data_IF_001299384856
#
_entry.id   IF_001299384856
#
_cell.length_a   1.000
_cell.length_b   1.000
_cell.length_c   1.000
_cell.angle_alpha   90.00
_cell.angle_beta   90.00
_cell.angle_gamma   90.00
#
_symmetry.space_group_name_H-M   'P 1'
#
loop_
_entity.id
_entity.type
_entity.pdbx_description
1 polymer ?
#
# COMPACT_ATOMS: atom_id res chain seq x y z
N UNK A 1 -37.59 41.27 13.82
CA UNK A 1 -36.27 41.29 13.58
C UNK A 1 -36.03 40.54 14.19
N UNK A 2 -34.93 39.92 13.36
CA UNK A 2 -33.68 39.23 13.20
C UNK A 2 -34.29 37.48 13.58
N UNK A 3 -33.96 36.65 12.85
CA UNK A 3 -34.04 35.04 13.11
C UNK A 3 -32.40 34.61 12.67
N UNK A 4 -31.71 34.68 13.73
CA UNK A 4 -30.34 34.06 13.55
C UNK A 4 -29.98 32.69 13.04
N UNK A 5 -29.43 32.79 11.64
CA UNK A 5 -29.31 32.12 11.03
C UNK A 5 -27.77 31.03 11.34
N UNK A 6 -28.33 30.05 11.96
CA UNK A 6 -26.70 29.10 12.41
C UNK A 6 -26.15 28.36 11.63
N UNK A 7 -25.21 29.22 10.74
CA UNK A 7 -24.29 28.53 9.88
C UNK A 7 -23.45 27.54 10.02
N UNK A 8 -23.87 25.73 10.18
CA UNK A 8 -22.58 24.84 10.48
C UNK A 8 -22.18 24.86 9.74
N UNK A 9 -21.07 25.45 9.15
CA UNK A 9 -19.62 25.24 9.03
C UNK A 9 -19.05 23.73 8.45
N UNK A 10 -19.32 23.05 8.15
CA UNK A 10 -18.67 21.23 7.76
C UNK A 10 -17.48 21.38 7.54
N UNK A 11 -16.95 21.79 8.34
CA UNK A 11 -15.28 21.20 8.21
C UNK A 11 -15.16 20.12 7.49
N UNK A 12 -15.03 20.02 6.31
CA UNK A 12 -14.18 18.51 5.56
C UNK A 12 -12.41 18.42 5.77
N UNK A 13 -12.42 17.46 6.45
CA UNK A 13 -11.25 17.53 6.93
C UNK A 13 -10.78 17.13 5.44
N UNK A 14 -9.57 17.83 4.59
CA UNK A 14 -8.76 17.72 4.02
C UNK A 14 -7.99 17.21 4.34
N UNK A 15 -8.27 15.18 4.04
CA UNK A 15 -7.49 14.13 4.61
C UNK A 15 -5.74 14.62 3.17
N UNK A 16 -4.97 14.82 4.28
CA UNK A 16 -3.92 15.31 3.18
C UNK A 16 -2.97 14.22 2.62
N UNK A 17 -3.06 13.68 1.65
CA UNK A 17 -2.12 12.99 0.54
C UNK A 17 -1.45 12.64 0.74
N UNK A 18 -0.39 11.56 0.19
CA UNK A 18 1.21 11.64 -0.12
C UNK A 18 1.45 10.62 -0.97
N UNK A 19 2.58 10.78 -1.32
CA UNK A 19 2.76 9.40 -2.89
C UNK A 19 2.93 8.25 -2.70
N UNK A 20 2.31 6.79 -3.13
CA UNK A 20 2.98 5.71 -2.71
C UNK A 20 3.42 5.37 -3.56
N UNK A 21 4.57 4.38 -2.68
CA UNK A 21 6.14 3.88 -3.56
C UNK A 21 6.50 3.00 -2.76
N UNK A 22 7.16 2.14 -3.30
CA UNK A 22 8.01 0.97 -2.64
C UNK A 22 9.50 2.00 -2.51
N UNK A 23 10.22 0.82 -0.98
CA UNK A 23 11.21 1.25 -0.53
C UNK A 23 11.79 0.01 -0.70
N UNK A 24 13.42 -0.51 -0.98
CA UNK A 24 13.65 -1.72 -0.70
C UNK A 24 15.18 -1.74 -0.53
N UNK A 25 16.09 -2.25 0.59
CA UNK A 25 17.15 -2.42 1.14
C UNK A 25 18.07 -3.67 1.11
N UNK A 26 19.26 -4.11 0.65
CA UNK A 26 19.79 -5.28 0.57
C UNK A 26 21.44 -4.45 0.67
N UNK A 27 21.79 -5.96 0.69
CA UNK A 27 23.21 -5.95 0.91
C UNK A 27 24.04 -5.02 0.23
N UNK A 28 23.32 -4.61 -1.94
CA UNK A 28 24.27 -3.86 -2.52
C UNK A 28 23.62 -2.67 -2.54
N UNK A 29 22.63 -2.03 -1.55
CA UNK A 29 22.31 -0.65 -1.46
C UNK A 29 20.53 -1.02 -1.01
N UNK A 30 19.93 0.22 -1.29
CA UNK A 30 18.74 0.29 -1.03
C UNK A 30 18.36 1.40 -2.51
N UNK A 31 17.36 0.97 -2.74
CA UNK A 31 16.48 1.58 -4.10
C UNK A 31 15.01 2.04 -3.97
N UNK A 32 14.23 2.90 -4.56
CA UNK A 32 13.31 3.08 -4.51
C UNK A 32 12.03 3.09 -5.61
N UNK A 33 11.05 2.93 -5.60
CA UNK A 33 10.04 2.58 -7.38
C UNK A 33 9.21 3.52 -6.81
N UNK A 34 8.43 4.04 -7.84
CA UNK A 34 6.84 4.28 -8.05
C UNK A 34 6.37 3.15 -8.63
N UNK A 35 4.94 3.34 -7.93
CA UNK A 35 4.08 2.14 -8.17
C UNK A 35 3.31 2.17 -9.36
N UNK A 36 2.61 1.94 -10.21
CA UNK A 36 1.24 2.07 -10.46
C UNK A 36 -0.22 1.06 -10.26
N UNK A 37 -0.79 2.03 -10.40
CA UNK A 37 -1.82 0.70 -10.15
C UNK A 37 -2.67 -0.08 -11.68
N UNK A 38 -2.16 -1.26 -11.58
CA UNK A 38 -2.76 -2.23 -12.48
C UNK A 38 -4.02 -2.72 -12.02
N UNK A 39 -5.17 -2.56 -13.47
CA UNK A 39 -6.71 -2.54 -13.09
C UNK A 39 -6.62 -4.49 -13.44
N UNK A 40 -7.40 -4.90 -12.17
CA UNK A 40 -7.22 -6.98 -12.96
C UNK A 40 -8.84 -7.16 -12.86
N UNK A 41 -10.05 -6.16 -12.56
CA UNK A 41 -10.96 -6.54 -12.57
C UNK A 41 -11.90 -5.02 -12.62
N UNK A 42 -13.27 -4.98 -12.99
CA UNK A 42 -14.28 -3.34 -12.55
C UNK A 42 -14.00 -3.02 -11.19
N UNK A 43 -13.74 -3.94 -10.10
CA UNK A 43 -13.48 -3.32 -8.66
C UNK A 43 -12.16 -3.74 -8.26
N UNK A 44 -11.36 -3.89 -8.83
CA UNK A 44 -10.00 -4.64 -8.15
C UNK A 44 -8.54 -3.90 -8.93
N UNK A 45 -7.35 -3.63 -8.24
CA UNK A 45 -6.29 -3.13 -8.84
C UNK A 45 -5.17 -3.59 -7.73
N UNK A 46 -4.22 -4.08 -8.83
CA UNK A 46 -3.13 -4.37 -8.02
C UNK A 46 -1.93 -3.20 -8.19
N UNK A 47 -0.97 -3.33 -7.17
CA UNK A 47 0.08 -2.70 -7.32
C UNK A 47 1.38 -3.25 -8.41
N UNK A 48 1.24 -2.86 -9.75
CA UNK A 48 2.69 -3.15 -10.61
C UNK A 48 4.00 -2.50 -9.94
N UNK A 49 5.13 -2.70 -9.97
CA UNK A 49 6.02 -2.41 -9.38
C UNK A 49 7.10 -1.94 -10.07
N UNK A 50 8.01 -1.74 -9.62
CA UNK A 50 9.57 -1.51 -10.11
C UNK A 50 9.93 -0.95 -11.33
N UNK A 51 9.43 -0.53 -11.95
CA UNK A 51 9.46 0.58 -13.38
C UNK A 51 9.86 1.67 -13.30
N UNK A 52 10.70 2.02 -13.79
CA UNK A 52 10.96 3.98 -13.80
C UNK A 52 9.67 4.56 -14.31
N UNK A 53 8.96 4.42 -13.08
CA UNK A 53 7.11 5.47 -13.90
C UNK A 53 7.46 6.93 -13.15
N UNK A 54 6.77 7.68 -14.09
CA UNK A 54 6.27 8.93 -12.61
C UNK A 54 5.01 8.38 -11.85
N UNK A 55 5.21 9.59 -10.67
CA UNK A 55 4.62 8.61 -9.63
C UNK A 55 2.90 9.30 -9.43
N UNK A 56 1.90 8.16 -9.68
CA UNK A 56 0.89 8.53 -10.13
C UNK A 56 -0.35 7.96 -9.10
N UNK A 57 0.28 7.97 -7.54
CA UNK A 57 -0.92 7.29 -7.06
C UNK A 57 -0.58 7.97 -5.52
N UNK A 58 -1.52 8.64 -5.10
CA UNK A 58 -1.51 9.35 -3.91
C UNK A 58 -2.84 8.62 -3.09
N UNK A 59 -2.07 8.63 -1.92
CA UNK A 59 -2.48 7.19 -0.94
C UNK A 59 -2.83 8.31 1.09
N UNK A 60 -3.42 7.35 1.60
CA UNK A 60 -3.58 7.89 3.36
C UNK A 60 -3.48 6.98 3.80
N UNK A 61 -3.27 6.45 5.29
CA UNK A 61 -3.94 5.90 6.04
C UNK A 61 -5.33 6.40 7.06
N UNK A 62 -6.09 6.08 7.19
CA UNK A 62 -7.18 6.78 7.67
C UNK A 62 -8.05 5.89 8.30
N UNK A 63 -8.01 5.56 10.04
CA UNK A 63 -8.70 4.30 10.89
C UNK A 63 -8.45 3.37 9.74
N UNK A 64 -7.04 2.70 10.72
CA UNK A 64 -7.03 1.57 10.01
C UNK A 64 -7.10 1.20 8.65
N UNK A 65 -7.51 1.94 7.92
CA UNK A 65 -7.42 1.61 6.73
C UNK A 65 -6.36 2.44 5.60
N UNK A 66 -5.82 1.46 4.35
CA UNK A 66 -5.08 2.75 3.36
C UNK A 66 -5.64 3.03 2.63
N UNK A 67 -6.13 3.80 2.28
CA UNK A 67 -6.97 3.95 1.02
C UNK A 67 -6.29 5.02 -0.43
N UNK A 68 -6.44 5.06 -1.32
CA UNK A 68 -6.37 5.86 -2.63
C UNK A 68 -7.18 6.97 -3.05
N UNK A 69 -6.53 7.81 -3.11
CA UNK A 69 -6.94 9.30 -2.84
C UNK A 69 -6.94 10.23 -4.61
N UNK A 70 -5.77 9.55 -5.65
CA UNK A 70 -5.65 9.56 -7.15
C UNK A 70 -4.83 8.15 -7.23
N UNK A 71 -5.43 7.82 -8.55
CA UNK A 71 -6.12 8.71 -9.68
C UNK A 71 -7.68 7.83 -9.35
N UNK A 72 -8.08 6.68 -8.65
CA UNK A 72 -9.28 6.56 -8.33
C UNK A 72 -9.21 6.75 -6.97
N UNK A 73 -10.61 7.74 -6.71
CA UNK A 73 -10.59 8.07 -5.13
C UNK A 73 -11.62 7.13 -4.27
N UNK A 74 -11.22 6.69 -3.27
CA UNK A 74 -11.70 5.73 -2.14
C UNK A 74 -11.37 4.16 -2.01
N UNK A 75 -10.60 3.61 -3.08
CA UNK A 75 -10.28 2.73 -2.86
C UNK A 75 -9.69 1.88 -1.39
N UNK A 76 -10.27 0.73 -1.04
CA UNK A 76 -9.40 0.04 0.05
C UNK A 76 -8.40 -0.64 -0.16
N UNK A 77 -7.05 -1.07 0.75
CA UNK A 77 -6.13 -1.62 -0.06
C UNK A 77 -5.97 -2.99 1.45
N UNK A 78 -6.51 -4.32 0.47
CA UNK A 78 -6.61 -5.33 0.99
C UNK A 78 -5.54 -6.64 1.00
N UNK A 79 -5.30 -7.24 1.98
CA UNK A 79 -4.08 -8.37 1.50
C UNK A 79 -5.46 -9.59 1.27
N UNK A 80 -5.16 -10.37 0.15
CA UNK A 80 -6.05 -10.84 -0.50
C UNK A 80 -5.00 -12.46 -0.70
N UNK A 81 -5.25 -13.60 -0.10
CA UNK A 81 -4.23 -14.34 0.09
C UNK A 81 -3.93 -15.24 -1.14
N UNK A 82 -2.96 -15.59 -1.69
CA UNK A 82 -2.40 -16.80 -2.58
C UNK A 82 -2.91 -17.93 -2.34
N UNK A 83 -3.10 -18.63 -3.10
CA UNK A 83 -3.95 -19.82 -2.57
C UNK A 83 -2.77 -20.90 -3.23
N UNK A 84 -2.58 -21.54 -1.74
CA UNK A 84 -1.71 -22.52 -2.04
C UNK A 84 -0.08 -22.11 -1.73
N UNK A 85 0.25 -20.93 -1.20
CA UNK A 85 1.59 -20.73 -0.96
C UNK A 85 1.61 -20.83 0.58
N UNK A 86 3.16 -21.53 0.46
CA UNK A 86 4.10 -21.35 1.67
C UNK A 86 5.41 -21.09 1.66
N UNK A 87 5.41 -20.14 2.38
CA UNK A 87 4.38 -19.48 3.50
C UNK A 87 3.26 -19.03 3.09
N UNK A 88 2.69 -18.26 4.01
CA UNK A 88 1.55 -17.92 3.49
C UNK A 88 1.75 -16.16 2.72
N UNK A 89 1.29 -16.02 1.94
CA UNK A 89 1.57 -14.98 0.92
C UNK A 89 0.13 -14.23 0.57
N UNK A 90 0.13 -12.97 0.61
CA UNK A 90 -0.98 -12.28 0.27
C UNK A 90 -0.62 -10.93 -0.54
N UNK A 91 -1.54 -10.73 -1.63
CA UNK A 91 -1.24 -9.89 -2.73
C UNK A 91 -2.03 -8.45 -1.84
N UNK A 92 -1.51 -7.00 -1.95
CA UNK A 92 -2.02 -6.26 -2.00
C UNK A 92 -2.49 -5.57 -2.68
N UNK A 93 -3.92 -5.81 -2.81
CA UNK A 93 -5.08 -5.21 -3.73
C UNK A 93 -6.10 -3.96 -3.29
N UNK A 94 -5.85 -3.06 -4.05
CA UNK A 94 -7.06 -1.77 -3.59
C UNK A 94 -8.50 -2.14 -4.60
N UNK A 95 -9.58 -2.19 -3.65
CA UNK A 95 -10.67 -2.40 -3.96
C UNK A 95 -11.71 -1.66 -3.78
N UNK A 96 -13.02 -1.53 -4.79
CA UNK A 96 -14.13 -0.49 -4.96
C UNK A 96 -15.20 -1.35 -3.71
N UNK A 97 -15.43 -2.38 -3.61
CA UNK A 97 -16.14 -4.11 -2.90
C UNK A 97 -15.41 -4.68 -2.00
N UNK A 98 -15.91 -5.12 -1.03
CA UNK A 98 -15.66 -6.92 -0.08
C UNK A 98 -16.13 -7.80 -1.00
N UNK A 99 -17.49 -7.64 -1.66
CA UNK A 99 -18.18 -8.50 -2.58
C UNK A 99 -17.05 -9.40 -3.28
N UNK A 100 -16.89 -10.67 -3.05
CA UNK A 100 -16.44 -11.54 -3.77
C UNK A 100 -15.55 -11.82 -3.87
N UNK A 101 -14.46 -11.61 -3.01
CA UNK A 101 -13.29 -11.58 -2.98
C UNK A 101 -12.85 -12.89 -2.03
N UNK A 102 -11.85 -13.24 -2.12
CA UNK A 102 -11.44 -14.86 -1.45
C UNK A 102 -11.35 -14.84 -0.03
N UNK A 103 -11.76 -16.13 0.38
CA UNK A 103 -12.04 -16.27 1.85
C UNK A 103 -10.23 -16.11 2.65
N UNK A 104 -10.51 -15.64 3.81
CA UNK A 104 -9.01 -15.00 4.33
C UNK A 104 -8.62 -13.87 3.72
N UNK A 105 -9.17 -13.16 3.31
CA UNK A 105 -9.13 -11.46 2.73
C UNK A 105 -9.09 -10.95 3.78
N UNK A 106 -7.98 -9.81 4.44
CA UNK A 106 -7.77 -8.95 5.86
C UNK A 106 -7.82 -7.83 4.83
N UNK A 107 -8.68 -7.63 5.70
CA UNK A 107 -9.10 -5.50 5.56
C UNK A 107 -8.49 -4.87 6.94
N UNK A 108 -8.25 -3.62 6.78
CA UNK A 108 -7.87 -2.99 8.17
C UNK A 108 -6.48 -3.21 8.58
N UNK A 109 -6.25 -2.67 9.75
CA UNK A 109 -4.86 -3.08 10.39
C UNK A 109 -3.89 -2.19 9.77
N UNK A 110 -3.89 -1.44 8.79
CA UNK A 110 -2.97 -0.51 8.16
C UNK A 110 -3.02 0.57 9.65
N UNK A 111 -1.05 1.08 9.61
CA UNK A 111 -0.74 1.63 10.08
C UNK A 111 0.57 2.32 9.21
N UNK A 112 0.69 3.71 10.06
CA UNK A 112 2.16 4.17 9.46
C UNK A 112 3.06 3.96 10.48
N UNK A 113 4.52 3.76 10.48
CA UNK A 113 5.35 2.77 11.25
C UNK A 113 6.79 4.43 11.31
N UNK A 114 6.80 4.60 12.31
CA UNK A 114 7.94 5.63 12.92
C UNK A 114 9.19 4.81 12.50
N UNK A 115 9.82 3.53 12.38
CA UNK A 115 10.51 2.60 12.13
C UNK A 115 11.20 2.87 10.55
N UNK A 116 12.48 3.42 10.67
CA UNK A 116 13.31 3.71 9.98
C UNK A 116 14.46 2.96 9.47
N UNK A 117 14.47 1.67 9.63
CA UNK A 117 15.62 0.88 9.40
C UNK A 117 15.20 0.52 7.97
N UNK A 118 16.43 0.53 7.13
CA UNK A 118 16.28 0.15 5.81
C UNK A 118 15.77 1.42 4.52
N UNK A 119 15.64 2.72 5.19
CA UNK A 119 14.77 3.64 4.45
C UNK A 119 16.08 5.06 4.49
N UNK A 120 16.29 5.23 3.26
CA UNK A 120 17.68 6.34 3.43
C UNK A 120 16.61 7.68 2.99
N UNK A 121 15.63 7.76 2.24
CA UNK A 121 14.75 8.83 1.73
C UNK A 121 14.18 9.60 3.19
N UNK A 122 14.27 10.43 4.22
CA UNK A 122 13.58 11.43 5.14
C UNK A 122 12.12 10.94 5.19
N UNK A 123 11.82 11.33 3.76
CA UNK A 123 10.28 12.00 3.76
C UNK A 123 9.17 10.83 3.30
N UNK A 124 10.25 9.53 3.32
CA UNK A 124 9.30 8.26 3.42
C UNK A 124 8.62 7.98 4.89
N UNK A 125 7.36 7.09 4.64
CA UNK A 125 6.92 6.35 6.03
C UNK A 125 6.55 5.24 5.54
N UNK A 126 6.81 4.36 6.50
CA UNK A 126 6.55 2.66 6.44
C UNK A 126 5.01 3.03 6.43
N UNK A 127 4.45 2.46 5.60
CA UNK A 127 2.91 1.61 6.01
C UNK A 127 3.35 0.29 6.40
N UNK A 128 2.34 -0.25 7.36
CA UNK A 128 2.80 -1.61 7.79
C UNK A 128 1.02 -2.00 8.27
N UNK A 129 1.13 -3.27 7.94
CA UNK A 129 -0.62 -4.39 8.77
C UNK A 129 0.07 -4.83 10.03
N UNK A 130 -0.63 -4.82 10.28
CA UNK A 130 -1.00 -6.08 11.32
C UNK A 130 -1.10 -7.59 11.51
N UNK A 131 -1.52 -8.03 10.34
CA UNK A 131 -1.26 -9.19 9.99
C UNK A 131 -0.19 -9.96 10.43
N UNK A 132 -0.24 -11.07 10.79
CA UNK A 132 0.95 -11.98 11.11
C UNK A 132 1.59 -11.59 12.58
N UNK A 133 0.95 -10.42 13.15
CA UNK A 133 1.95 -9.70 14.04
C UNK A 133 2.77 -8.64 13.68
N UNK A 134 2.61 -7.88 12.33
CA UNK A 134 3.39 -7.52 11.76
C UNK A 134 5.06 -7.71 11.58
N UNK A 135 5.40 -9.10 11.84
CA UNK A 135 6.54 -9.81 11.46
C UNK A 135 6.93 -10.43 9.89
N UNK A 136 5.93 -10.37 9.30
CA UNK A 136 6.36 -10.49 7.49
C UNK A 136 6.69 -9.49 6.92
N UNK A 137 7.01 -9.42 5.61
CA UNK A 137 7.94 -8.51 4.60
C UNK A 137 6.82 -8.06 3.63
N UNK A 138 7.84 -7.67 2.90
CA UNK A 138 7.17 -6.98 1.22
C UNK A 138 8.10 -7.62 0.42
N UNK A 139 7.19 -8.56 -0.52
CA UNK A 139 8.35 -8.89 -1.96
C UNK A 139 7.97 -8.44 -2.81
N UNK A 140 7.99 -8.63 -4.01
CA UNK A 140 7.43 -7.83 -5.53
C UNK A 140 7.42 -9.92 -6.22
N UNK A 141 6.52 -9.87 -6.14
CA UNK A 141 6.36 -11.86 -6.81
C UNK A 141 5.91 -11.00 -8.31
N UNK A 142 6.10 -11.80 -8.98
CA UNK A 142 5.77 -12.06 -10.55
C UNK A 142 4.82 -13.12 -10.60
N UNK A 143 3.39 -12.40 -10.70
CA UNK A 143 2.65 -13.09 -10.50
C UNK A 143 1.71 -12.74 -12.34
N UNK A 144 1.42 -14.07 -12.55
CA UNK A 144 0.53 -14.35 -13.69
C UNK A 144 -0.88 -13.81 -13.61
N UNK A 145 -1.42 -12.65 -12.86
CA UNK A 145 -2.87 -12.27 -12.63
C UNK A 145 -3.67 -12.25 -13.86
N UNK A 146 -4.60 -12.87 -13.50
CA UNK A 146 -5.73 -12.86 -15.27
C UNK A 146 -5.10 -12.64 -16.51
N UNK A 147 -3.80 -13.33 -16.67
CA UNK A 147 -3.53 -13.33 -17.83
C UNK A 147 -2.61 -12.55 -18.15
N UNK A 148 -2.13 -11.58 -17.60
CA UNK A 148 -0.83 -10.64 -17.25
C UNK A 148 -0.19 -11.11 -16.87
N UNK A 149 1.43 -10.37 -17.55
CA UNK A 149 2.22 -10.79 -16.40
C UNK A 149 2.52 -9.59 -15.39
N UNK A 150 1.91 -9.25 -13.97
CA UNK A 150 2.11 -8.43 -13.07
C UNK A 150 3.53 -8.54 -12.08
N UNK A 151 4.11 -7.27 -11.92
CA UNK A 151 5.03 -7.09 -10.78
C UNK A 151 3.71 -7.39 -9.21
N UNK A 152 3.72 -8.04 -8.13
CA UNK A 152 2.76 -7.62 -7.83
C UNK A 152 3.68 -7.51 -6.33
N UNK A 153 2.99 -6.46 -5.51
CA UNK A 153 3.33 -6.41 -4.30
C UNK A 153 2.51 -7.11 -3.21
N UNK A 154 3.58 -8.31 -2.83
CA UNK A 154 3.09 -9.16 -1.80
C UNK A 154 3.60 -8.77 -0.53
N UNK A 155 2.92 -9.21 0.80
CA UNK A 155 3.26 -9.48 2.03
C UNK A 155 3.46 -11.00 2.32
N UNK A 156 4.23 -11.22 2.82
CA UNK A 156 4.66 -12.91 2.98
C UNK A 156 5.04 -13.33 4.49
N UNK A 157 4.04 -14.01 5.16
CA UNK A 157 4.71 -14.80 6.45
C UNK A 157 6.47 -15.33 6.50
N UNK A 158 7.02 -14.57 6.41
CA UNK A 158 8.97 -14.45 6.73
C UNK A 158 9.31 -13.33 6.66
N UNK A 159 10.42 -13.94 7.85
CA UNK A 159 11.17 -13.56 8.75
C UNK A 159 11.78 -11.93 7.66
N UNK A 160 11.97 -10.70 7.74
CA UNK A 160 13.08 -9.86 7.24
C UNK A 160 14.48 -9.80 7.38
N UNK A 161 15.28 -11.09 7.89
CA UNK A 161 16.50 -11.66 8.01
C UNK A 161 16.61 -12.90 6.95
N UNK A 162 17.64 -12.40 6.25
CA UNK A 162 18.57 -13.30 5.35
C UNK A 162 19.32 -13.49 5.66
N UNK A 163 20.02 -14.54 6.12
CA UNK A 163 21.87 -14.76 6.42
C UNK A 163 22.25 -13.56 7.33
N UNK A 164 21.32 -12.42 8.64
CA UNK A 164 21.88 -12.05 8.94
C UNK A 164 21.74 -10.59 8.42
N UNK A 165 21.82 -10.38 7.32
CA UNK A 165 21.58 -9.28 6.93
C UNK A 165 20.06 -8.98 6.62
N UNK A 166 19.66 -7.36 6.64
CA UNK A 166 18.10 -6.51 6.17
C UNK A 166 18.25 -6.76 4.91
N UNK A 167 17.33 -7.56 4.59
CA UNK A 167 16.34 -7.39 3.35
C UNK A 167 15.46 -7.58 3.21
N UNK A 168 14.76 -6.44 2.27
CA UNK A 168 12.63 -6.54 1.90
C UNK A 168 12.62 -5.19 1.88
N UNK A 169 11.82 -5.36 1.11
CA UNK A 169 11.05 -4.34 0.39
C UNK A 169 9.49 -3.95 1.43
N UNK A 170 9.17 -2.59 1.18
CA UNK A 170 8.49 -1.80 2.04
C UNK A 170 7.34 -0.77 1.01
N UNK A 171 6.07 -0.82 1.59
CA UNK A 171 4.93 0.08 0.91
C UNK A 171 5.28 1.26 1.99
N UNK A 172 5.70 2.48 1.23
CA UNK A 172 5.74 3.70 1.49
C UNK A 172 5.06 5.11 1.48
N UNK A 173 5.00 5.80 2.04
CA UNK A 173 4.05 7.37 1.75
C UNK A 173 5.21 8.42 1.87
N UNK A 174 5.44 8.96 0.46
CA UNK A 174 6.15 9.75 0.20
C UNK A 174 5.69 11.29 0.15
N UNK A 175 5.87 11.95 2.05
CA UNK A 175 5.60 12.91 2.22
C UNK A 175 5.82 14.27 1.65
N UNK A 176 6.80 14.13 0.74
CA UNK A 176 7.60 15.37 0.37
C UNK A 176 6.72 15.46 -1.18
N UNK A 177 6.59 14.20 -1.59
CA UNK A 177 5.71 14.32 -3.41
C UNK A 177 4.37 13.56 -3.34
N UNK A 178 3.62 14.68 -3.57
CA UNK A 178 2.37 14.02 -3.21
C UNK A 178 1.55 13.66 -5.08
N UNK A 179 0.53 13.39 -5.54
CA UNK A 179 -0.13 13.40 -6.29
C UNK A 179 -1.64 13.97 -6.53
N UNK A 180 -1.10 15.21 -7.38
CA UNK A 180 -2.91 15.93 -7.20
C UNK A 180 -3.72 15.35 -8.12
N UNK A 181 -4.59 14.94 -7.47
CA UNK A 181 -5.98 15.20 -8.55
C UNK A 181 -6.61 16.34 -7.88
#
# INVERSE_FOLDING_TARGET
MFAAALALFSAVALVNGAGLKSASTSPYGQSAGNFTLHQISDAAYVLDAGKAVDLTISAVVEGDALKTLCPTAGLEAALVPVAGSNPANYTVTFVSSRDGLPEGTVFGGWSLSDDRIGLSNPNFQKVVNSIGGGEGKFENERTALYGDDVFAFTWVDAPYLHNGAYWGSYLVLDNANDVSC
#
